data_IF_189547323007
#
_entry.id   IF_189547323007
#
_cell.length_a   1.000
_cell.length_b   1.000
_cell.length_c   1.000
_cell.angle_alpha   90.00
_cell.angle_beta   90.00
_cell.angle_gamma   90.00
#
_symmetry.space_group_name_H-M   'P 1'
#
loop_
_entity.id
_entity.type
_entity.pdbx_description
1 polymer ?
#
# COMPACT_ATOMS: atom_id res chain seq x y z
N UNK A 1 3.99 2.27 -8.54
CA UNK A 1 5.23 2.67 -7.77
C UNK A 1 5.61 1.89 -6.82
N UNK A 2 4.77 1.76 -5.66
CA UNK A 2 4.36 1.30 -4.77
C UNK A 2 5.00 -0.27 -4.47
N UNK A 3 5.06 -0.96 -5.52
CA UNK A 3 5.94 -2.60 -5.79
C UNK A 3 7.17 -2.26 -6.54
N UNK A 4 7.37 -0.80 -6.64
CA UNK A 4 8.81 -1.15 -7.13
C UNK A 4 9.85 -2.10 -6.88
N UNK A 5 10.38 -2.22 -5.89
CA UNK A 5 11.05 -3.00 -5.48
C UNK A 5 10.90 -4.70 -5.89
N UNK A 6 9.84 -5.25 -6.09
CA UNK A 6 9.27 -6.50 -6.84
C UNK A 6 9.40 -6.28 -7.73
N UNK A 7 8.85 -4.58 -8.32
CA UNK A 7 9.24 -4.68 -10.49
C UNK A 7 10.71 -5.29 -10.56
N UNK A 8 11.62 -4.12 -10.38
CA UNK A 8 12.96 -4.23 -10.42
C UNK A 8 13.44 -5.59 -9.97
N UNK A 9 13.46 -6.15 -8.93
CA UNK A 9 13.41 -7.74 -8.84
C UNK A 9 13.32 -8.54 -10.24
N UNK A 10 12.04 -8.60 -10.73
CA UNK A 10 11.33 -9.23 -11.98
C UNK A 10 12.16 -8.60 -12.96
N UNK A 11 11.93 -7.40 -13.69
CA UNK A 11 12.35 -6.96 -14.64
C UNK A 11 14.11 -6.74 -14.75
N UNK A 12 15.10 -6.67 -13.83
CA UNK A 12 16.36 -6.74 -13.74
C UNK A 12 17.11 -7.91 -13.47
N UNK A 13 16.10 -9.32 -13.39
CA UNK A 13 16.40 -10.89 -13.43
C UNK A 13 16.79 -11.19 -11.83
N UNK A 14 16.79 -10.25 -10.64
CA UNK A 14 17.18 -10.74 -9.68
C UNK A 14 16.38 -11.76 -9.00
N UNK A 15 15.25 -12.73 -9.19
CA UNK A 15 14.57 -13.47 -9.56
C UNK A 15 15.24 -14.97 -10.05
N UNK A 16 15.23 -14.61 -10.95
CA UNK A 16 16.54 -15.78 -12.23
C UNK A 16 17.94 -15.94 -11.43
N UNK A 17 18.54 -14.93 -10.97
CA UNK A 17 19.94 -15.04 -10.55
C UNK A 17 19.77 -15.78 -9.32
N UNK A 18 18.59 -16.00 -8.61
CA UNK A 18 18.25 -16.75 -7.26
C UNK A 18 18.29 -17.92 -7.65
N UNK A 19 17.68 -18.70 -9.01
CA UNK A 19 17.10 -19.72 -9.66
C UNK A 19 15.29 -19.51 -9.28
N UNK A 20 14.59 -18.62 -8.95
CA UNK A 20 13.36 -18.63 -8.50
C UNK A 20 12.51 -18.42 -10.20
N UNK A 21 11.72 -18.87 -10.44
CA UNK A 21 10.96 -18.82 -11.88
C UNK A 21 9.71 -18.02 -11.42
N UNK A 22 10.03 -16.46 -11.67
CA UNK A 22 8.44 -15.97 -10.89
C UNK A 22 7.36 -15.33 -11.73
N UNK A 23 5.98 -15.65 -11.57
CA UNK A 23 5.00 -15.18 -12.74
C UNK A 23 4.74 -14.03 -11.64
N UNK A 24 4.38 -12.82 -12.92
CA UNK A 24 3.82 -11.67 -11.85
C UNK A 24 2.38 -11.42 -12.10
N UNK A 25 1.29 -11.50 -11.29
CA UNK A 25 -0.07 -11.59 -11.24
C UNK A 25 -0.39 -10.04 -10.86
N UNK A 26 -0.71 -8.83 -11.38
CA UNK A 26 -1.23 -7.50 -11.38
C UNK A 26 -2.56 -7.39 -10.98
N UNK A 27 -2.65 -6.78 -9.93
CA UNK A 27 -3.89 -6.48 -9.32
C UNK A 27 -4.06 -4.57 -8.92
N UNK A 28 -5.29 -4.78 -9.06
CA UNK A 28 -5.60 -2.61 -8.65
C UNK A 28 -5.47 -2.41 -7.53
N UNK A 29 -5.39 -3.49 -6.12
CA UNK A 29 -4.70 -3.11 -4.91
C UNK A 29 -4.08 -4.45 -4.03
N UNK A 30 -3.45 -4.10 -3.30
CA UNK A 30 -2.71 -5.00 -2.74
C UNK A 30 -3.90 -5.89 -1.33
N UNK A 31 -5.16 -5.35 -1.57
CA UNK A 31 -6.49 -6.12 -1.12
C UNK A 31 -6.23 -7.35 -1.71
N UNK A 32 -6.80 -7.11 -3.04
CA UNK A 32 -6.78 -8.29 -4.04
C UNK A 32 -5.89 -8.94 -4.36
N UNK A 33 -4.46 -8.63 -4.13
CA UNK A 33 -3.20 -9.60 -4.02
C UNK A 33 -3.43 -10.35 -2.87
N UNK A 34 -3.54 -10.23 -1.62
CA UNK A 34 -3.48 -10.74 0.02
C UNK A 34 -4.94 -11.80 -0.65
N UNK A 35 -6.03 -11.33 -0.89
CA UNK A 35 -7.27 -12.56 -1.42
C UNK A 35 -6.77 -13.42 -1.70
N UNK A 36 -6.00 -13.28 -3.09
CA UNK A 36 -5.85 -14.37 -3.98
C UNK A 36 -4.90 -15.30 -3.37
N UNK A 37 -3.81 -14.56 -2.45
CA UNK A 37 -2.83 -15.50 -1.68
C UNK A 37 -3.78 -16.43 -0.87
N UNK A 38 -4.58 -16.06 0.07
CA UNK A 38 -5.44 -16.35 0.74
C UNK A 38 -6.20 -17.28 0.56
N UNK A 39 -6.81 -17.46 -1.32
CA UNK A 39 -7.16 -18.31 -1.94
C UNK A 39 -6.52 -19.34 -2.47
N UNK A 40 -5.51 -19.27 -2.67
CA UNK A 40 -4.39 -20.62 -2.85
C UNK A 40 -3.95 -20.43 -4.21
N UNK A 41 -4.53 -19.18 -5.36
CA UNK A 41 -4.30 -18.78 -6.55
C UNK A 41 -2.89 -17.88 -6.75
N UNK A 42 -2.10 -17.89 -5.86
CA UNK A 42 -0.79 -16.96 -5.55
C UNK A 42 -0.28 -17.63 -4.76
N UNK A 43 0.86 -17.41 -4.38
CA UNK A 43 2.17 -17.95 -3.25
C UNK A 43 2.44 -16.26 -2.48
N UNK A 44 2.61 -15.38 -3.08
CA UNK A 44 3.37 -14.30 -1.58
C UNK A 44 2.35 -12.85 -2.64
N UNK A 45 1.93 -12.35 -1.80
CA UNK A 45 1.38 -10.81 -1.68
C UNK A 45 2.44 -10.14 -1.42
N UNK A 46 2.38 -8.62 -2.57
CA UNK A 46 2.54 -7.63 -1.74
C UNK A 46 1.37 -6.68 -1.82
N UNK A 47 1.48 -6.16 -0.23
CA UNK A 47 -0.16 -5.68 0.11
C UNK A 47 0.30 -4.70 1.48
N UNK A 48 -0.36 -3.44 1.17
CA UNK A 48 -0.57 -2.52 2.50
C UNK A 48 -1.13 -3.65 3.94
N UNK A 49 -0.91 -2.46 4.82
CA UNK A 49 -0.89 -2.85 6.57
C UNK A 49 -2.24 -3.16 6.55
N UNK A 50 -3.00 -2.14 6.07
CA UNK A 50 -4.88 -2.44 6.47
C UNK A 50 -5.46 -3.71 5.87
N UNK A 51 -5.04 -4.51 4.52
CA UNK A 51 -5.99 -5.22 4.76
C UNK A 51 -5.05 -6.48 5.34
N UNK A 52 -3.34 -6.13 5.45
CA UNK A 52 -2.73 -7.48 6.44
C UNK A 52 -3.05 -7.43 7.58
N UNK A 53 -3.84 -6.19 8.43
CA UNK A 53 -4.33 -6.15 9.82
C UNK A 53 -5.73 -6.74 9.51
N UNK A 54 -6.38 -6.35 8.77
CA UNK A 54 -7.70 -7.04 8.34
C UNK A 54 -7.73 -8.57 8.72
N UNK A 55 -6.36 -9.03 8.17
CA UNK A 55 -6.60 -10.42 7.59
C UNK A 55 -5.90 -11.45 9.44
N UNK A 56 -4.85 -10.71 9.72
CA UNK A 56 -4.24 -11.06 10.85
C UNK A 56 -6.14 -10.79 11.77
N UNK A 57 -6.18 -10.03 12.28
CA UNK A 57 -7.63 -9.80 12.89
C UNK A 57 -8.59 -11.25 12.90
N UNK A 58 -9.07 -10.88 11.64
CA UNK A 58 -9.55 -12.79 11.16
C UNK A 58 -9.20 -13.76 11.23
N UNK A 59 -7.78 -13.84 11.83
CA UNK A 59 -6.90 -15.24 12.30
C UNK A 59 -6.70 -15.53 11.15
N UNK A 60 -7.03 -14.98 9.88
CA UNK A 60 -6.03 -15.70 8.75
C UNK A 60 -4.56 -16.27 8.87
N UNK A 61 -4.53 -17.36 7.85
CA UNK A 61 -3.12 -18.14 8.15
C UNK A 61 -1.87 -17.37 7.68
N UNK A 62 -2.03 -16.04 7.78
CA UNK A 62 -1.17 -14.99 7.28
C UNK A 62 0.87 -15.36 7.71
N UNK A 63 1.84 -15.40 6.74
CA UNK A 63 2.91 -14.97 7.53
C UNK A 63 3.65 -13.61 6.87
N UNK A 64 3.86 -12.64 7.78
CA UNK A 64 4.42 -11.58 7.09
C UNK A 64 5.82 -11.45 7.22
N UNK A 65 6.84 -11.36 5.74
CA UNK A 65 7.79 -11.50 6.32
C UNK A 65 8.62 -9.67 5.99
N UNK A 66 8.25 -8.97 5.27
CA UNK A 66 9.31 -7.62 5.62
C UNK A 66 7.86 -6.53 5.06
N UNK A 67 8.22 -5.39 4.74
CA UNK A 67 8.12 -4.09 4.55
C UNK A 67 9.00 -3.62 3.52
N UNK A 68 8.46 -3.35 2.73
CA UNK A 68 9.93 -3.19 1.26
C UNK A 68 9.56 -2.16 1.02
N UNK A 69 8.58 -0.76 1.46
CA UNK A 69 8.24 0.47 0.96
C UNK A 69 7.17 0.76 1.52
N UNK A 70 7.33 2.40 2.20
CA UNK A 70 6.29 3.22 2.44
C UNK A 70 6.17 4.61 1.57
N UNK A 71 5.11 5.10 1.43
CA UNK A 71 4.53 6.37 0.72
C UNK A 71 3.22 7.09 1.47
N UNK A 72 3.29 8.26 1.26
CA UNK A 72 1.69 8.79 1.73
C UNK A 72 1.02 8.44 0.56
N UNK A 73 -0.26 8.47 0.85
CA UNK A 73 -1.56 8.78 0.24
C UNK A 73 -2.36 9.77 0.28
N UNK A 74 -2.36 10.40 -1.07
CA UNK A 74 -3.17 11.81 -1.69
C UNK A 74 -4.22 12.14 -1.71
N UNK A 75 -5.18 12.51 -1.97
CA UNK A 75 -6.25 13.77 -1.96
C UNK A 75 -6.49 14.25 -3.27
N UNK A 76 -7.06 13.93 -4.34
CA UNK A 76 -7.83 14.78 -6.14
C UNK A 76 -9.00 15.08 -5.23
N UNK A 77 -8.88 16.55 -5.61
CA UNK A 77 -10.21 17.36 -5.63
C UNK A 77 -10.28 18.22 -6.77
N UNK A 78 -12.27 18.09 -6.99
CA UNK A 78 -12.55 18.72 -8.51
C UNK A 78 -12.47 20.25 -8.08
N UNK A 79 -11.59 20.93 -9.32
CA UNK A 79 -11.39 22.55 -9.14
C UNK A 79 -12.34 23.51 -8.60
N UNK A 80 -13.82 23.00 -9.48
CA UNK A 80 -15.35 23.61 -9.53
C UNK A 80 -15.48 23.30 -7.69
N UNK A 81 -15.25 22.69 -6.91
CA UNK A 81 -15.86 22.41 -5.74
C UNK A 81 -15.09 23.36 -4.36
N UNK A 82 -13.87 24.26 -4.90
CA UNK A 82 -13.31 25.21 -4.04
C UNK A 82 -12.94 24.21 -2.71
N UNK A 83 -12.50 23.50 -3.42
CA UNK A 83 -11.46 22.75 -2.17
C UNK A 83 -10.01 22.71 -2.14
N UNK A 84 -9.64 23.77 -0.95
CA UNK A 84 -8.64 24.37 -0.95
C UNK A 84 -7.55 23.53 0.35
N UNK A 85 -8.27 22.97 1.00
CA UNK A 85 -7.62 22.65 2.35
C UNK A 85 -8.82 21.41 2.83
N UNK A 86 -8.42 20.60 3.49
CA UNK A 86 -8.68 19.55 4.41
C UNK A 86 -10.28 20.07 4.93
N UNK A 87 -10.20 21.10 5.52
CA UNK A 87 -11.37 21.37 6.29
C UNK A 87 -13.07 21.80 5.19
N UNK A 88 -12.12 21.96 4.10
CA UNK A 88 -13.14 22.17 2.67
C UNK A 88 -13.85 20.86 2.61
N UNK A 89 -13.32 20.15 3.12
CA UNK A 89 -14.34 18.59 2.92
C UNK A 89 -15.34 18.43 3.37
N UNK A 90 -15.80 19.61 4.29
CA UNK A 90 -16.99 19.29 5.16
C UNK A 90 -18.48 19.10 3.69
N UNK A 91 -18.92 18.38 4.47
CA UNK A 91 -20.43 18.34 2.92
C UNK A 91 -20.16 17.70 1.84
N UNK A 92 -18.89 17.53 1.82
CA UNK A 92 -18.11 16.73 -0.07
C UNK A 92 -18.65 15.34 0.20
N UNK A 93 -18.39 14.88 -1.39
CA UNK A 93 -18.29 13.30 -1.80
C UNK A 93 -16.85 12.98 -1.62
N UNK A 94 -16.75 12.07 -0.99
CA UNK A 94 -15.20 11.90 -0.81
C UNK A 94 -15.26 10.02 -1.11
N UNK A 95 -14.45 9.90 -2.59
CA UNK A 95 -14.33 8.63 -3.11
C UNK A 95 -13.23 8.09 -2.50
N UNK A 96 -13.41 6.74 -1.87
CA UNK A 96 -12.21 5.96 -1.03
C UNK A 96 -12.48 4.63 -1.51
N UNK A 97 -11.47 3.65 -1.42
CA UNK A 97 -11.83 2.17 -1.34
C UNK A 97 -11.60 1.71 -0.05
N UNK A 98 -12.93 0.89 0.48
CA UNK A 98 -13.31 0.48 1.80
C UNK A 98 -11.74 -1.40 1.93
N UNK A 99 -11.84 -1.06 3.01
CA UNK A 99 -10.73 -2.33 3.41
C UNK A 99 -9.26 -2.07 3.07
N UNK A 100 -8.59 -0.98 2.29
CA UNK A 100 -7.69 -0.72 2.10
C UNK A 100 -7.02 0.90 2.59
N UNK A 101 -5.52 1.04 2.65
CA UNK A 101 -5.25 1.91 3.14
C UNK A 101 -6.00 3.33 2.90
N UNK A 102 -6.63 3.38 1.95
CA UNK A 102 -7.38 4.40 1.28
C UNK A 102 -8.34 5.11 2.28
N UNK A 103 -8.98 3.59 2.98
CA UNK A 103 -10.16 3.76 3.67
C UNK A 103 -9.61 4.84 5.08
N UNK A 104 -8.88 4.01 5.76
CA UNK A 104 -7.97 4.42 7.00
C UNK A 104 -7.26 6.16 6.76
N UNK A 105 -6.46 6.48 5.43
CA UNK A 105 -6.20 7.51 5.00
C UNK A 105 -7.46 8.58 5.23
N UNK A 106 -8.82 8.09 4.81
CA UNK A 106 -10.17 8.88 4.46
C UNK A 106 -10.32 9.17 6.26
N UNK A 107 -10.07 8.28 6.49
CA UNK A 107 -10.72 8.67 8.91
C UNK A 107 -9.34 9.62 8.80
N UNK A 108 -8.50 9.27 8.90
CA UNK A 108 -6.90 10.16 9.41
C UNK A 108 -7.09 11.68 8.78
N UNK A 109 -7.61 11.70 7.52
CA UNK A 109 -7.70 12.81 7.20
C UNK A 109 -8.74 13.82 7.55
N UNK A 110 -10.20 12.87 7.70
CA UNK A 110 -11.17 13.63 8.10
C UNK A 110 -10.79 14.07 10.00
N UNK A 111 -10.51 13.37 10.48
CA UNK A 111 -9.99 13.33 11.76
C UNK A 111 -9.34 14.75 12.47
N UNK A 112 -7.86 14.92 11.11
CA UNK A 112 -7.39 15.75 11.26
C UNK A 112 -8.00 17.31 10.52
N UNK A 113 -8.94 17.33 10.08
CA UNK A 113 -9.79 18.27 9.53
C UNK A 113 -10.89 18.80 10.88
N UNK A 114 -10.73 17.96 11.79
CA UNK A 114 -11.50 18.19 12.76
C UNK A 114 -12.99 17.63 12.43
N UNK A 115 -13.43 16.31 11.07
CA UNK A 115 -14.82 15.88 10.57
C UNK A 115 -15.13 14.80 11.32
N UNK A 116 -16.34 14.70 10.84
CA UNK A 116 -16.24 12.91 11.41
C UNK A 116 -17.51 12.33 10.06
N UNK A 117 -17.13 11.10 10.13
CA UNK A 117 -17.81 10.78 8.53
C UNK A 117 -19.44 11.01 8.66
N UNK A 118 -19.96 11.69 9.52
CA UNK A 118 -21.57 12.36 9.20
C UNK A 118 -21.16 13.75 8.56
N UNK A 119 -19.95 14.93 8.27
CA UNK A 119 -20.21 15.51 7.79
C UNK A 119 -19.58 15.41 6.61
N UNK A 120 -19.72 14.68 6.07
CA UNK A 120 -19.06 14.13 4.56
C UNK A 120 -20.18 13.15 4.08
N UNK A 121 -19.94 13.06 2.59
CA UNK A 121 -20.96 11.79 2.15
C UNK A 121 -19.63 11.00 1.61
N UNK A 122 -19.60 9.71 2.18
CA UNK A 122 -18.37 8.79 1.75
C UNK A 122 -18.92 7.62 0.90
N UNK A 123 -18.58 7.92 -0.37
CA UNK A 123 -18.33 6.66 -1.54
C UNK A 123 -17.57 5.61 -1.45
N UNK A 124 -17.92 4.50 -1.19
CA UNK A 124 -17.12 3.47 -1.41
C UNK A 124 -16.82 2.98 -3.16
N UNK A 125 -16.00 3.52 -3.44
CA UNK A 125 -15.41 3.03 -5.23
C UNK A 125 -13.85 2.40 -5.22
N UNK A 126 -14.27 1.10 -6.21
CA UNK A 126 -12.78 0.95 -6.90
C UNK A 126 -11.84 1.87 -7.27
N UNK A 127 -10.32 1.69 -7.23
CA UNK A 127 -9.50 2.84 -7.87
C UNK A 127 -9.71 3.36 -9.02
N UNK A 128 -9.98 2.42 -10.17
CA UNK A 128 -10.25 2.80 -11.68
C UNK A 128 -11.82 3.80 -11.57
N UNK A 129 -12.37 3.63 -10.69
CA UNK A 129 -14.01 4.00 -10.87
C UNK A 129 -13.73 5.64 -10.26
N UNK A 130 -12.79 5.98 -9.75
CA UNK A 130 -12.66 7.06 -8.89
C UNK A 130 -12.36 8.32 -10.19
N UNK A 131 -11.79 8.41 -10.98
CA UNK A 131 -11.65 9.68 -11.92
C UNK A 131 -12.54 9.85 -12.79
N UNK A 132 -14.05 8.53 -13.14
CA UNK A 132 -14.75 8.65 -14.14
C UNK A 132 -15.55 9.35 -12.83
N UNK A 133 -16.02 9.23 -11.95
CA UNK A 133 -16.83 9.59 -10.90
C UNK A 133 -16.22 10.89 -10.59
N UNK A 134 -15.06 11.38 -10.00
CA UNK A 134 -15.10 12.91 -10.19
C UNK A 134 -15.06 13.57 -11.43
N UNK A 135 -14.77 13.35 -12.59
CA UNK A 135 -15.03 13.94 -14.29
C UNK A 135 -16.54 13.97 -14.30
N UNK A 136 -17.45 13.38 -13.65
CA UNK A 136 -18.67 13.34 -13.42
C UNK A 136 -19.84 14.42 -12.69
N UNK A 137 -18.91 14.36 -11.42
CA UNK A 137 -19.78 15.07 -10.76
C UNK A 137 -19.73 14.07 -9.76
N UNK A 138 -20.19 13.31 -9.96
CA UNK A 138 -20.45 12.29 -8.67
C UNK A 138 -19.74 12.00 -7.75
N UNK A 139 -18.62 12.83 -7.45
CA UNK A 139 -17.94 12.67 -6.03
C UNK A 139 -17.23 14.22 -6.86
N UNK A 140 -16.93 14.57 -5.34
CA UNK A 140 -15.93 15.70 -4.93
C UNK A 140 -14.59 16.03 -4.72
N UNK A 141 -14.38 14.74 -4.47
CA UNK A 141 -12.94 14.61 -4.06
C UNK A 141 -12.82 12.51 -3.87
N UNK A 142 -11.39 12.46 -3.97
CA UNK A 142 -11.22 11.01 -3.83
C UNK A 142 -9.88 10.95 -2.93
N UNK A 143 -9.69 10.06 -2.17
CA UNK A 143 -8.39 9.50 -1.17
C UNK A 143 -7.86 8.22 -2.07
N UNK A 144 -6.59 8.06 -2.85
CA UNK A 144 -5.76 7.07 -3.17
C UNK A 144 -4.49 7.10 -3.80
N UNK A 145 -4.12 6.04 -4.12
CA UNK A 145 -2.41 6.08 -3.95
C UNK A 145 -2.10 6.33 -5.67
N UNK A 146 -1.19 6.51 -6.03
CA UNK A 146 -0.22 6.44 -7.31
C UNK A 146 -0.67 4.99 -8.14
N UNK A 147 -0.63 4.96 -9.59
CA UNK A 147 -0.58 6.12 -10.25
C UNK A 147 -1.92 6.89 -10.74
N UNK A 148 -3.41 6.74 -9.91
CA UNK A 148 -4.49 7.07 -9.84
C UNK A 148 -4.55 8.70 -9.65
N UNK A 149 -3.69 9.03 -8.78
CA UNK A 149 -3.64 10.56 -8.54
C UNK A 149 -3.06 11.42 -9.81
N UNK A 150 -2.13 10.64 -10.11
CA UNK A 150 -0.94 11.68 -11.41
C UNK A 150 -1.96 11.72 -12.64
N UNK A 151 -2.71 10.08 -12.96
CA UNK A 151 -3.87 10.37 -14.23
C UNK A 151 -4.75 10.97 -13.90
N UNK A 152 -5.38 11.21 -12.50
CA UNK A 152 -6.72 12.05 -12.50
C UNK A 152 -5.68 13.85 -12.52
N UNK A 153 -5.18 13.96 -12.37
CA UNK A 153 -4.51 14.81 -12.91
C UNK A 153 -4.29 15.50 -14.37
N UNK A 154 -3.55 14.49 -14.76
CA UNK A 154 -3.02 14.71 -16.36
C UNK A 154 -4.20 14.56 -17.42
N UNK A 155 -5.65 13.93 -16.68
CA UNK A 155 -6.77 13.88 -17.30
C UNK A 155 -7.79 15.20 -17.19
N UNK A 156 -8.00 15.49 -16.27
CA UNK A 156 -8.63 16.73 -15.79
C UNK A 156 -8.08 17.86 -15.83
N UNK A 157 -6.48 17.75 -15.85
CA UNK A 157 -5.52 19.24 -15.43
C UNK A 157 -6.16 20.37 -15.09
N UNK A 158 -6.72 21.58 -15.14
CA UNK A 158 -6.77 22.62 -14.62
C UNK A 158 -8.25 22.45 -13.70
N UNK A 159 -9.09 21.49 -13.90
CA UNK A 159 -10.12 20.75 -13.40
C UNK A 159 -10.13 20.07 -12.52
N UNK A 160 -8.98 19.78 -11.80
CA UNK A 160 -8.77 18.92 -10.57
C UNK A 160 -7.43 19.99 -9.99
N UNK A 161 -7.47 19.80 -8.43
CA UNK A 161 -6.33 20.11 -7.67
C UNK A 161 -6.17 18.97 -6.49
N UNK A 162 -4.89 18.67 -6.02
CA UNK A 162 -4.12 18.25 -5.28
C UNK A 162 -4.55 18.80 -3.90
N UNK A 163 -5.00 18.47 -3.12
CA UNK A 163 -4.60 19.20 -1.64
C UNK A 163 -3.69 18.53 -0.85
N UNK A 164 -2.42 19.49 -0.20
CA UNK A 164 -1.91 19.06 0.71
C UNK A 164 -1.78 18.57 1.74
N UNK A 165 -1.72 17.10 2.02
CA UNK A 165 -2.23 16.45 2.49
C UNK A 165 -0.64 15.27 3.22
N UNK A 166 0.25 16.08 3.48
CA UNK A 166 1.92 15.26 3.65
C UNK A 166 1.85 15.23 4.99
N UNK A 167 2.29 14.05 5.13
CA UNK A 167 2.64 13.45 6.61
C UNK A 167 1.15 12.90 7.68
N UNK A 168 0.07 13.32 6.98
CA UNK A 168 -1.35 12.63 7.61
C UNK A 168 -1.21 11.27 7.70
N UNK A 169 -0.57 10.80 6.69
CA UNK A 169 -1.12 8.85 6.97
C UNK A 169 -0.03 8.34 5.64
N UNK A 170 0.21 7.32 5.83
CA UNK A 170 2.13 6.79 5.18
C UNK A 170 1.19 5.46 5.04
N UNK A 171 0.89 5.10 4.14
CA UNK A 171 0.59 3.56 3.60
C UNK A 171 2.41 2.73 3.59
N UNK A 172 2.31 1.58 4.48
CA UNK A 172 3.35 0.31 4.37
C UNK A 172 3.03 -0.34 3.01
N UNK A 173 4.03 -1.00 2.05
CA UNK A 173 3.96 -1.67 0.88
C UNK A 173 4.71 -3.50 1.81
N UNK A 174 3.78 -4.27 1.77
CA UNK A 174 4.85 -5.57 2.67
C UNK A 174 4.75 -6.85 1.61
N UNK A 175 5.94 -7.93 1.71
CA UNK A 175 5.66 -8.84 1.87
C UNK A 175 4.54 -10.04 2.72
N UNK A 176 4.12 -10.42 1.88
CA UNK A 176 2.45 -11.37 2.52
C UNK A 176 2.41 -12.72 2.28
N UNK A 177 2.53 -13.85 2.57
CA UNK A 177 2.43 -15.28 2.49
C UNK A 177 1.30 -15.81 3.13
N UNK A 178 1.08 -17.06 3.26
CA UNK A 178 0.48 -18.27 4.04
C UNK A 178 1.72 -18.68 4.40
N UNK A 179 1.13 -19.11 5.98
CA UNK A 179 1.79 -19.80 6.43
C UNK A 179 2.41 -21.38 6.39
N UNK A 180 1.35 -21.98 5.82
CA UNK A 180 1.72 -22.95 5.18
C UNK A 180 2.46 -22.76 4.01
N UNK A 181 1.97 -22.26 2.68
CA UNK A 181 3.53 -21.90 2.04
C UNK A 181 4.99 -21.67 2.08
N UNK A 182 5.34 -20.93 3.39
CA UNK A 182 6.16 -20.67 4.13
C UNK A 182 6.38 -22.05 4.78
N UNK A 183 6.28 -22.91 5.40
CA UNK A 183 6.42 -23.46 6.33
C UNK A 183 7.20 -24.95 4.78
N UNK A 184 6.07 -25.10 4.09
CA UNK A 184 6.73 -26.04 2.65
C UNK A 184 8.09 -25.18 2.09
N UNK A 185 8.08 -23.84 1.60
CA UNK A 185 9.05 -23.28 0.95
C UNK A 185 9.90 -22.31 1.51
N UNK A 186 10.51 -22.51 2.64
CA UNK A 186 11.34 -21.73 3.19
C UNK A 186 12.57 -21.34 2.17
N UNK A 187 13.15 -21.98 1.89
CA UNK A 187 14.30 -21.78 1.00
C UNK A 187 13.97 -20.81 0.10
N UNK A 188 12.92 -21.09 -0.65
CA UNK A 188 12.25 -19.93 -1.62
C UNK A 188 12.04 -18.48 -1.16
N UNK A 189 11.53 -18.52 0.04
CA UNK A 189 11.42 -17.79 0.70
C UNK A 189 12.31 -16.44 1.17
N UNK A 190 13.64 -17.45 1.83
CA UNK A 190 14.75 -16.70 1.55
C UNK A 190 15.82 -16.23 0.54
N UNK A 191 15.72 -17.34 -0.84
CA UNK A 191 15.67 -16.62 -1.86
C UNK A 191 15.12 -15.57 -2.55
N UNK A 192 13.71 -15.32 -2.35
CA UNK A 192 12.58 -14.16 -2.92
C UNK A 192 13.27 -12.78 -2.29
N UNK A 193 13.41 -13.14 -0.41
CA UNK A 193 13.88 -12.05 -0.14
C UNK A 193 15.32 -11.19 -0.57
N UNK A 194 16.16 -12.25 -0.72
CA UNK A 194 18.12 -11.48 -1.05
C UNK A 194 17.66 -11.12 -2.50
N UNK A 195 16.89 -11.73 -3.78
CA UNK A 195 16.38 -10.73 -4.83
C UNK A 195 15.38 -9.55 -4.69
N UNK A 196 14.96 -9.36 -3.48
CA UNK A 196 14.55 -7.84 -2.99
C UNK A 196 15.48 -7.13 -2.45
N UNK A 197 16.21 -7.57 -1.92
CA UNK A 197 16.97 -6.54 -1.30
C UNK A 197 18.59 -6.36 -2.67
N UNK A 198 18.84 -7.34 -3.16
CA UNK A 198 19.21 -7.05 -4.49
C UNK A 198 18.91 -5.66 -5.71
N UNK A 199 17.36 -5.85 -5.60
CA UNK A 199 16.34 -4.93 -6.21
C UNK A 199 16.35 -3.45 -5.55
N UNK A 200 16.51 -3.51 -4.34
CA UNK A 200 16.43 -2.19 -3.82
C UNK A 200 18.08 -1.32 -3.58
N UNK A 201 18.89 -2.53 -3.55
CA UNK A 201 20.59 -1.77 -3.76
C UNK A 201 20.32 -1.55 -5.22
N UNK A 202 20.11 -1.76 -6.28
CA UNK A 202 19.89 -1.36 -7.80
C UNK A 202 19.27 -0.39 -7.39
N UNK A 203 18.23 -0.26 -6.71
CA UNK A 203 17.75 0.81 -7.15
C UNK A 203 18.18 2.26 -6.62
N UNK A 204 18.48 1.82 -5.52
CA UNK A 204 19.69 3.03 -4.83
C UNK A 204 20.61 3.58 -5.62
N UNK A 205 21.13 2.89 -6.43
CA UNK A 205 22.45 2.72 -7.76
C UNK A 205 21.84 3.43 -9.10
N UNK A 206 20.85 3.39 -9.14
CA UNK A 206 20.33 3.68 -10.64
C UNK A 206 19.16 4.19 -10.57
N UNK A 207 18.76 5.26 -9.74
CA UNK A 207 17.97 6.32 -9.68
C UNK A 207 16.89 6.83 -11.20
N UNK A 208 17.50 7.11 -11.94
CA UNK A 208 17.05 7.29 -13.00
C UNK A 208 16.49 6.34 -13.91
N UNK A 209 17.13 5.08 -14.02
CA UNK A 209 16.82 3.84 -14.65
C UNK A 209 15.52 3.27 -14.16
N UNK A 210 15.48 3.65 -12.38
CA UNK A 210 14.58 2.46 -11.64
C UNK A 210 13.29 3.16 -11.76
N UNK A 211 13.46 4.86 -12.10
CA UNK A 211 12.17 6.11 -12.16
C UNK A 211 11.60 5.23 -13.72
N UNK A 212 12.03 4.97 -14.83
CA UNK A 212 12.10 4.64 -16.18
C UNK A 212 11.34 3.43 -16.02
N UNK A 213 12.01 2.36 -15.37
CA UNK A 213 11.83 0.75 -15.44
C UNK A 213 10.31 0.72 -14.84
N UNK A 214 10.59 1.30 -13.46
CA UNK A 214 9.11 1.38 -13.07
C UNK A 214 7.97 2.21 -13.13
N UNK A 215 8.21 3.42 -14.11
CA UNK A 215 6.83 4.05 -14.89
C UNK A 215 6.04 3.31 -16.10
N UNK A 216 7.29 3.12 -17.04
CA UNK A 216 6.69 1.73 -17.88
C UNK A 216 5.97 1.05 -17.79
N UNK A 217 6.45 0.09 -16.30
CA UNK A 217 5.77 -1.26 -16.04
C UNK A 217 4.31 -0.53 -15.10
N UNK A 218 4.13 0.47 -14.43
CA UNK A 218 2.84 0.68 -14.11
C UNK A 218 2.31 1.26 -15.31
N UNK A 219 2.59 1.75 -16.47
CA UNK A 219 1.94 2.48 -17.27
C UNK A 219 1.80 4.03 -17.02
N UNK A 220 2.55 4.79 -16.46
CA UNK A 220 2.67 6.24 -15.70
C UNK A 220 3.80 6.46 -16.55
N UNK A 221 3.42 7.93 -17.18
CA UNK A 221 4.91 8.75 -17.90
C UNK A 221 5.97 8.71 -16.87
N UNK A 222 7.25 8.93 -17.19
CA UNK A 222 8.42 9.23 -16.31
C UNK A 222 8.69 10.16 -15.91
N UNK A 223 7.98 11.09 -16.97
CA UNK A 223 8.01 12.80 -16.41
C UNK A 223 6.87 13.24 -15.34
N UNK A 224 5.80 12.16 -15.07
CA UNK A 224 4.53 12.07 -14.25
C UNK A 224 5.37 11.79 -12.82
N UNK A 225 6.24 10.55 -12.95
CA UNK A 225 6.72 9.41 -12.04
C UNK A 225 8.34 10.25 -11.02
N UNK A 226 8.90 11.25 -12.13
CA UNK A 226 9.92 11.26 -11.55
C UNK A 226 10.34 12.62 -10.29
N UNK A 227 9.17 13.67 -10.90
CA UNK A 227 9.18 14.13 -9.34
C UNK A 227 8.73 13.96 -7.69
N UNK A 228 7.70 12.52 -7.94
CA UNK A 228 7.23 12.14 -6.75
C UNK A 228 8.02 11.32 -6.52
N UNK A 229 9.02 10.35 -6.85
CA UNK A 229 10.03 9.09 -7.12
C UNK A 229 10.71 9.18 -5.27
N UNK A 230 10.78 10.24 -5.07
CA UNK A 230 11.40 10.35 -3.91
C UNK A 230 10.62 10.33 -2.07
N UNK A 231 9.17 10.37 -2.78
CA UNK A 231 8.12 10.08 -1.66
C UNK A 231 7.95 8.26 -1.29
N UNK A 232 8.75 7.96 -2.29
CA UNK A 232 8.65 6.42 -2.44
C UNK A 232 9.65 5.98 -1.23
N UNK A 233 9.60 5.41 0.06
CA UNK A 233 10.74 5.02 0.32
C UNK A 233 10.84 3.18 0.29
N UNK A 234 12.19 2.73 -0.55
CA UNK A 234 12.45 1.65 -0.88
C UNK A 234 12.92 1.08 0.59
N UNK A 235 12.71 0.05 1.08
CA UNK A 235 13.58 -0.48 1.58
C UNK A 235 12.91 -1.86 2.43
N UNK A 236 13.46 -2.45 2.48
CA UNK A 236 13.38 -4.36 2.88
C UNK A 236 13.94 -4.53 3.88
N UNK A 237 12.72 -4.48 5.10
CA UNK A 237 13.15 -4.38 6.31
C UNK A 237 12.33 -4.89 7.51
N UNK A 238 12.07 -5.55 8.57
CA UNK A 238 11.10 -5.61 9.64
C UNK A 238 12.10 -4.62 10.93
N UNK A 239 11.35 -3.82 11.33
CA UNK A 239 11.20 -3.04 12.21
C UNK A 239 10.47 -2.23 13.43
N UNK A 240 10.63 -1.75 14.58
CA UNK A 240 9.59 -1.62 15.23
C UNK A 240 8.14 -0.80 14.52
N UNK A 241 8.51 -0.33 13.46
CA UNK A 241 7.48 0.91 12.61
C UNK A 241 6.44 -0.02 12.09
N UNK A 242 7.04 -1.13 11.47
CA UNK A 242 5.97 -2.52 11.23
C UNK A 242 4.85 -2.85 12.52
N UNK A 243 5.56 -3.37 13.55
CA UNK A 243 4.42 -3.40 14.86
C UNK A 243 3.76 -2.12 14.95
N UNK A 244 4.19 -1.15 15.06
CA UNK A 244 3.46 0.04 15.73
C UNK A 244 2.38 0.36 14.68
N UNK A 245 2.17 0.49 13.54
CA UNK A 245 1.81 0.60 12.44
C UNK A 245 0.14 -1.16 12.22
N UNK A 246 0.41 -2.20 12.27
CA UNK A 246 -0.47 -3.00 12.55
C UNK A 246 -1.31 -2.28 14.14
N UNK A 247 -0.65 -1.93 14.91
CA UNK A 247 -0.92 -1.94 16.27
C UNK A 247 -2.28 -1.08 15.96
N UNK A 248 -1.91 0.05 15.24
CA UNK A 248 -2.25 1.12 15.66
C UNK A 248 -3.96 1.03 13.99
N UNK A 249 -3.58 0.04 13.15
CA UNK A 249 -4.73 0.19 12.19
C UNK A 249 -5.81 -0.80 12.99
N UNK A 250 -5.27 -2.02 13.95
CA UNK A 250 -6.07 -2.69 15.02
C UNK A 250 -6.66 -1.83 15.67
N UNK A 251 -6.20 -1.20 16.64
CA UNK A 251 -7.07 -0.23 17.26
C UNK A 251 -7.93 0.66 17.16
N UNK A 252 -7.71 0.81 15.88
CA UNK A 252 -8.75 2.01 14.81
C UNK A 252 -9.54 1.42 14.49
N UNK A 253 -9.53 -0.18 14.05
CA UNK A 253 -10.53 -1.20 13.50
C UNK A 253 -11.91 -1.26 14.85
N UNK A 254 -10.87 -1.50 16.00
CA UNK A 254 -11.96 -1.82 17.20
C UNK A 254 -12.54 -0.73 17.52
N UNK A 255 -12.30 0.47 17.39
CA UNK A 255 -12.81 1.69 17.80
C UNK A 255 -13.61 1.91 16.73
N UNK A 256 -13.79 1.72 15.79
CA UNK A 256 -15.04 2.53 14.45
C UNK A 256 -15.90 1.56 14.48
N UNK A 257 -15.67 -0.11 14.95
CA UNK A 257 -16.68 -0.96 14.89
C UNK A 257 -16.24 -1.80 13.24
N UNK A 258 -14.99 -1.41 12.66
CA UNK A 258 -14.80 -2.23 11.35
C UNK A 258 -13.77 -3.56 11.40
N UNK A 259 -14.10 -4.21 12.33
CA UNK A 259 -13.37 -5.67 12.65
C UNK A 259 -14.61 -6.56 12.99
N UNK A 260 -13.70 -8.09 12.67
CA UNK A 260 -14.84 -8.94 12.67
C UNK A 260 -15.33 -9.75 14.06
N UNK A 261 -16.57 -10.08 14.12
CA UNK A 261 -17.50 -10.37 14.96
C UNK A 261 -16.84 -11.69 16.20
N UNK A 262 -16.83 -10.76 17.26
CA UNK A 262 -16.15 -11.46 18.27
C UNK A 262 -14.46 -11.28 18.51
N UNK A 263 -13.65 -10.36 17.85
CA UNK A 263 -12.58 -9.54 18.34
C UNK A 263 -13.02 -8.36 18.98
N UNK A 264 -12.26 -8.42 20.64
CA UNK A 264 -12.78 -7.72 21.39
C UNK A 264 -10.90 -6.75 21.78
N UNK A 265 -10.02 -7.26 20.92
CA UNK A 265 -9.03 -6.82 21.29
C UNK A 265 -8.10 -6.87 20.15
N UNK A 266 -6.71 -6.00 20.10
CA UNK A 266 -5.86 -5.53 19.33
C UNK A 266 -5.45 -7.32 19.50
N UNK A 267 -4.82 -7.97 17.99
CA UNK A 267 -3.99 -9.08 18.47
C UNK A 267 -2.60 -8.97 18.31
N UNK A 268 -2.07 -9.94 19.07
CA UNK A 268 -0.65 -9.93 19.14
C UNK A 268 0.13 -10.61 17.67
N UNK A 269 0.43 -9.06 17.46
CA UNK A 269 1.11 -9.08 15.93
C UNK A 269 2.29 -9.87 15.39
N UNK A 270 3.26 -10.37 16.59
CA UNK A 270 4.62 -11.28 16.51
C UNK A 270 4.28 -12.45 16.05
N UNK A 271 2.93 -13.62 16.39
CA UNK A 271 2.27 -14.26 15.50
C UNK A 271 2.03 -14.57 14.22
N UNK A 272 2.12 -13.29 13.58
CA UNK A 272 2.06 -13.18 11.99
C UNK A 272 3.23 -12.63 11.23
N UNK A 273 4.28 -12.71 12.37
CA UNK A 273 5.72 -11.90 11.73
C UNK A 273 6.50 -12.90 11.91
N UNK A 274 7.03 -13.26 10.75
CA UNK A 274 8.02 -14.29 10.38
C UNK A 274 9.56 -13.89 9.64
N UNK A 275 10.22 -13.80 10.84
CA UNK A 275 11.74 -12.94 10.31
C UNK A 275 12.33 -13.49 9.61
N UNK A 276 12.32 -14.87 9.74
CA UNK A 276 13.42 -16.08 9.42
C UNK A 276 14.09 -15.53 7.99
N UNK A 277 13.26 -15.92 6.71
CA UNK A 277 13.68 -15.86 5.53
C UNK A 277 14.39 -14.26 5.31
N UNK A 278 14.05 -13.07 5.97
CA UNK A 278 15.36 -11.99 6.13
C UNK A 278 16.00 -11.88 6.86
N UNK A 279 16.32 -12.42 8.09
CA UNK A 279 17.23 -12.76 9.08
C UNK A 279 18.15 -13.87 8.61
N UNK A 280 17.71 -14.64 7.65
CA UNK A 280 18.82 -15.90 6.97
C UNK A 280 19.88 -14.84 6.02
N UNK A 281 19.16 -13.66 5.16
CA UNK A 281 19.81 -13.12 4.19
C UNK A 281 20.62 -11.91 4.85
N UNK A 282 19.92 -11.34 5.51
CA UNK A 282 20.15 -9.69 5.96
C UNK A 282 19.85 -9.51 7.19
N UNK A 283 20.68 -10.07 8.63
CA UNK A 283 20.12 -10.13 10.04
C UNK A 283 19.85 -8.74 10.52
N UNK A 284 21.15 -7.63 10.02
CA UNK A 284 20.75 -6.18 10.48
C UNK A 284 19.56 -5.36 9.98
N UNK A 285 18.58 -5.95 8.97
CA UNK A 285 17.36 -5.83 8.31
C UNK A 285 16.27 -6.13 9.34
N UNK A 286 16.75 -6.87 10.41
CA UNK A 286 15.34 -7.40 11.56
C UNK A 286 15.94 -6.83 12.54
N UNK A 287 15.30 -5.55 13.39
CA UNK A 287 14.97 -4.90 14.04
C UNK A 287 13.84 -4.97 14.86
N UNK A 288 13.03 -5.96 15.13
CA UNK A 288 11.67 -6.19 15.77
C UNK A 288 12.56 -6.71 16.83
N UNK A 289 11.77 -6.24 18.13
CA UNK A 289 12.91 -6.79 19.61
C UNK A 289 11.24 -7.89 20.31
#
# INVERSE_FOLDING_TARGET
PISGVTIVAKEKGFFDQQGLEVEILTFTSGKKCLETVLGGAADIATTAEAPTTAAAMAKQPIAFLARMEYSDLKTLTSANEKIASIEDLKGKKIGFTAGTGGEVYTMELLKKAQLTPDDVTLVNLRPKEMLPALAAGSIDAFNTWEPYISNGEKVLGDKSFQIDTKGIYSETFNIVTTIDYLENNEVVAEKFMQALLDAETWIKSNRDDAITLVADTVGMARDDLAPIWDDYIYEVVLDQKVLDILNAHATWRLESGNHPDGVTSVPDFSTVIYPKPLLSVAPERVKIK
#
